data_IF_754098545670
#
_entry.id   IF_754098545670
#
_cell.length_a   1.000
_cell.length_b   1.000
_cell.length_c   1.000
_cell.angle_alpha   90.00
_cell.angle_beta   90.00
_cell.angle_gamma   90.00
#
_symmetry.space_group_name_H-M   'P 1'
#
loop_
_entity.id
_entity.type
_entity.pdbx_description
1 polymer ?
#
# COMPACT_ATOMS: atom_id res chain seq x y z
N UNK A 1 -25.79 35.54 19.96
CA UNK A 1 -25.50 33.89 20.24
C UNK A 1 -26.18 32.80 19.83
N UNK A 2 -27.49 32.98 19.29
CA UNK A 2 -28.05 32.03 18.85
C UNK A 2 -28.17 32.02 17.37
N UNK A 3 -27.70 32.63 16.11
CA UNK A 3 -27.16 32.56 14.95
C UNK A 3 -25.84 32.40 14.49
N UNK A 4 -25.01 33.26 15.57
CA UNK A 4 -23.47 31.90 15.64
C UNK A 4 -23.51 30.26 16.00
N UNK A 5 -24.61 30.46 17.07
CA UNK A 5 -24.96 29.15 16.88
C UNK A 5 -25.42 27.80 15.62
N UNK A 6 -26.23 29.01 14.97
CA UNK A 6 -27.34 28.39 14.32
C UNK A 6 -26.37 28.09 12.96
N UNK A 7 -25.24 28.92 12.62
CA UNK A 7 -24.12 28.97 11.53
C UNK A 7 -22.88 27.95 11.95
N UNK A 8 -22.67 27.43 13.06
CA UNK A 8 -21.84 26.62 13.71
C UNK A 8 -22.90 25.36 13.07
N UNK A 9 -23.60 25.07 13.57
CA UNK A 9 -24.64 23.91 13.27
C UNK A 9 -24.45 23.75 11.93
N UNK A 10 -25.24 24.36 10.98
CA UNK A 10 -24.59 24.77 9.49
C UNK A 10 -23.69 23.86 8.93
N UNK A 11 -22.57 24.47 9.10
CA UNK A 11 -21.18 24.74 9.03
C UNK A 11 -20.82 23.27 9.62
N UNK A 12 -21.05 22.66 10.35
CA UNK A 12 -20.72 21.13 10.93
C UNK A 12 -21.81 20.18 10.08
N UNK A 13 -23.07 20.41 9.96
CA UNK A 13 -23.62 19.69 8.48
C UNK A 13 -23.02 19.70 7.50
N UNK A 14 -22.57 20.56 6.94
CA UNK A 14 -22.37 20.78 5.54
C UNK A 14 -20.74 20.16 5.23
N UNK A 15 -20.13 20.21 6.51
CA UNK A 15 -18.58 19.38 6.64
C UNK A 15 -19.29 17.88 6.99
N UNK A 16 -19.60 17.25 7.47
CA UNK A 16 -20.64 15.61 7.20
C UNK A 16 -21.03 15.24 6.21
N UNK A 17 -21.94 16.01 5.20
CA UNK A 17 -22.15 15.79 3.86
C UNK A 17 -21.04 15.89 3.10
N UNK A 18 -19.89 16.65 3.22
CA UNK A 18 -18.71 17.09 1.96
C UNK A 18 -18.46 15.49 2.66
N UNK A 19 -18.11 15.48 3.53
CA UNK A 19 -16.99 14.13 4.03
C UNK A 19 -18.03 12.30 3.60
N UNK A 20 -19.54 12.60 3.52
CA UNK A 20 -20.06 11.37 3.31
C UNK A 20 -20.17 11.21 1.95
N UNK A 21 -20.35 12.73 0.91
CA UNK A 21 -19.84 12.34 -0.71
C UNK A 21 -18.58 11.91 -0.57
N UNK A 22 -17.53 12.32 0.22
CA UNK A 22 -15.98 11.45 -0.08
C UNK A 22 -16.20 10.35 0.00
N UNK A 23 -16.68 9.45 0.99
CA UNK A 23 -17.22 8.38 1.28
C UNK A 23 -17.57 7.78 0.29
N UNK A 24 -18.56 8.24 -0.23
CA UNK A 24 -19.62 7.74 -1.21
C UNK A 24 -18.90 7.74 -3.13
N UNK A 25 -18.65 8.91 -3.20
CA UNK A 25 -18.39 8.63 -4.36
C UNK A 25 -16.21 8.86 -4.44
N UNK A 26 -15.92 8.62 -3.32
CA UNK A 26 -14.50 8.69 -3.26
C UNK A 26 -13.80 9.62 -4.36
N UNK A 27 -14.34 10.68 -4.64
CA UNK A 27 -13.36 12.05 -5.52
C UNK A 27 -12.23 11.90 -5.31
N UNK A 28 -11.45 11.61 -6.26
CA UNK A 28 -10.01 11.46 -6.26
C UNK A 28 -8.94 10.97 -6.18
N UNK A 29 -9.81 9.54 -5.28
CA UNK A 29 -8.81 8.38 -5.06
C UNK A 29 -8.76 8.78 -3.23
N UNK A 30 -9.50 10.39 -2.29
CA UNK A 30 -9.28 10.62 -1.21
C UNK A 30 -9.05 9.59 -0.50
N UNK A 31 -10.09 8.45 0.14
CA UNK A 31 -10.56 7.06 0.48
C UNK A 31 -9.43 6.84 0.49
N UNK A 32 -8.91 6.57 -0.60
CA UNK A 32 -7.71 5.12 -0.62
C UNK A 32 -6.65 5.81 -0.14
N UNK A 33 -6.22 7.11 -0.65
CA UNK A 33 -5.55 8.02 0.30
C UNK A 33 -4.60 8.18 1.49
N UNK A 34 -6.30 8.72 2.34
CA UNK A 34 -6.48 8.45 3.68
C UNK A 34 -5.92 7.12 4.43
N UNK A 35 -6.53 5.58 3.89
CA UNK A 35 -6.07 5.06 4.26
C UNK A 35 -4.78 4.31 4.01
N UNK A 36 -4.42 4.65 3.13
CA UNK A 36 -2.76 4.89 2.64
C UNK A 36 -1.59 5.20 4.11
N UNK A 37 -2.06 6.11 4.35
CA UNK A 37 -1.54 7.19 5.41
C UNK A 37 -1.04 6.30 6.63
N UNK A 38 -2.63 5.55 7.18
CA UNK A 38 -2.54 4.63 8.28
C UNK A 38 -1.87 3.39 7.88
N UNK A 39 -1.56 2.43 6.84
CA UNK A 39 -0.81 2.18 6.36
C UNK A 39 0.85 1.78 5.91
N UNK A 40 0.85 2.89 6.03
CA UNK A 40 2.50 2.94 6.31
C UNK A 40 2.79 3.14 7.63
N UNK A 41 2.32 4.22 7.99
CA UNK A 41 2.25 3.91 9.94
C UNK A 41 2.46 2.37 10.20
N UNK A 42 1.74 1.56 10.00
CA UNK A 42 1.62 0.31 10.42
C UNK A 42 2.90 -0.29 9.59
N UNK A 43 3.30 -0.37 8.77
CA UNK A 43 4.30 -1.26 7.82
C UNK A 43 5.55 -0.44 8.37
N UNK A 44 5.98 0.69 8.69
CA UNK A 44 7.30 1.41 8.94
C UNK A 44 7.16 1.04 10.72
N UNK A 45 6.48 0.66 11.39
CA UNK A 45 6.50 0.73 12.73
C UNK A 45 7.02 -0.88 13.30
N UNK A 46 6.71 -2.24 11.88
CA UNK A 46 7.15 -3.42 12.09
C UNK A 46 8.73 -3.19 11.91
N UNK A 47 9.25 -2.60 10.88
CA UNK A 47 9.95 -2.36 10.01
C UNK A 47 11.66 -1.76 11.26
N UNK A 48 11.38 -1.68 12.12
CA UNK A 48 11.64 -0.85 13.03
C UNK A 48 12.84 -1.83 14.18
N UNK A 49 12.26 -3.13 13.87
CA UNK A 49 12.49 -3.99 14.56
C UNK A 49 14.24 -5.00 14.49
N UNK A 50 14.27 -4.68 13.13
CA UNK A 50 15.54 -5.58 12.83
C UNK A 50 16.27 -5.09 11.64
N UNK A 51 16.81 -3.65 11.72
CA UNK A 51 18.23 -3.03 11.03
C UNK A 51 19.06 -1.95 11.63
N UNK A 52 19.64 -2.34 12.41
CA UNK A 52 20.68 -1.29 13.48
C UNK A 52 22.15 -2.31 12.98
N UNK A 53 21.94 -3.34 12.06
CA UNK A 53 23.25 -3.94 12.25
C UNK A 53 24.04 -4.42 10.86
N UNK A 54 23.44 -3.51 9.50
CA UNK A 54 23.80 -3.75 8.34
C UNK A 54 23.43 -2.75 7.25
N UNK A 55 24.24 -1.51 7.14
CA UNK A 55 24.69 -0.35 6.26
C UNK A 55 26.29 -0.06 6.13
N UNK A 56 27.06 -0.14 6.69
CA UNK A 56 28.66 -0.34 6.14
C UNK A 56 29.40 -0.90 5.66
N UNK A 57 28.75 -1.98 4.64
CA UNK A 57 29.39 -2.86 3.73
C UNK A 57 29.19 -3.19 2.58
N UNK A 58 28.58 -2.15 1.61
CA UNK A 58 28.08 -2.58 0.42
C UNK A 58 28.79 -1.33 -0.76
N UNK A 59 29.83 -0.73 -0.06
CA UNK A 59 30.58 1.01 -1.15
C UNK A 59 31.59 0.27 -1.95
N UNK A 60 31.56 -0.96 -2.37
CA UNK A 60 33.00 -0.91 -3.54
C UNK A 60 32.36 -2.23 -4.47
N UNK A 61 32.58 -2.29 -5.58
CA UNK A 61 32.28 -3.08 -6.78
C UNK A 61 31.45 -2.78 -7.55
N UNK A 62 30.87 -2.40 -8.76
CA UNK A 62 31.33 -2.82 -10.00
C UNK A 62 31.59 -2.15 -10.90
N UNK A 63 32.48 -1.87 -11.71
CA UNK A 63 32.75 -1.15 -13.18
C UNK A 63 32.11 -1.54 -13.94
N UNK A 64 32.14 -0.62 -15.08
CA UNK A 64 31.41 -0.37 -16.29
C UNK A 64 31.52 -1.14 -17.16
N UNK A 65 30.69 -2.06 -18.22
CA UNK A 65 30.87 -2.65 -19.74
C UNK A 65 29.29 -2.08 -20.17
N UNK A 66 30.11 -1.26 -20.88
CA UNK A 66 28.79 -0.96 -22.42
C UNK A 66 28.31 -1.39 -23.41
N UNK A 67 27.05 -1.77 -23.86
CA UNK A 67 26.74 -1.62 -25.06
C UNK A 67 25.93 -3.19 -25.52
N UNK A 68 24.20 -2.85 -26.11
CA UNK A 68 23.48 -2.08 -26.38
C UNK A 68 22.09 -1.83 -26.27
N UNK A 69 21.42 -0.98 -26.24
CA UNK A 69 19.94 -0.52 -26.39
C UNK A 69 19.00 -1.49 -26.67
N UNK A 70 18.55 -2.04 -26.01
CA UNK A 70 16.43 -2.26 -26.04
C UNK A 70 15.87 -1.51 -25.02
N UNK A 71 14.40 -0.72 -25.64
CA UNK A 71 14.13 0.18 -24.86
C UNK A 71 12.99 -1.04 -23.47
N UNK A 72 13.77 -1.22 -22.46
CA UNK A 72 12.94 -1.42 -21.54
C UNK A 72 12.84 -0.05 -20.76
N UNK A 73 12.05 0.12 -20.55
CA UNK A 73 11.05 1.14 -19.90
C UNK A 73 10.98 0.42 -17.87
N UNK A 74 12.74 0.38 -17.61
CA UNK A 74 12.90 0.08 -16.38
C UNK A 74 12.47 1.34 -15.14
N UNK A 75 10.95 0.40 -15.01
CA UNK A 75 10.22 0.38 -13.93
C UNK A 75 11.29 0.29 -13.02
N UNK A 76 11.98 0.54 -11.78
CA UNK A 76 12.33 0.09 -11.00
C UNK A 76 11.57 -0.58 -9.94
N UNK A 77 11.80 -1.88 -10.19
CA UNK A 77 10.68 -2.99 -9.80
C UNK A 77 11.28 -2.40 -7.99
N UNK A 78 10.18 -2.62 -7.13
CA UNK A 78 10.29 -1.96 -6.27
C UNK A 78 10.11 -3.37 -4.94
N UNK A 79 9.62 -4.69 -5.80
CA UNK A 79 9.36 -5.61 -4.67
C UNK A 79 9.26 -6.68 -6.31
N UNK A 80 10.21 -7.85 -5.41
CA UNK A 80 9.91 -8.94 -6.87
C UNK A 80 8.74 -9.49 -6.73
N UNK A 81 7.80 -9.81 -5.52
CA UNK A 81 6.53 -10.58 -5.53
C UNK A 81 5.35 -10.06 -6.62
N UNK A 82 5.70 -8.78 -6.82
CA UNK A 82 4.43 -8.02 -6.89
C UNK A 82 4.81 -7.53 -9.31
N UNK A 83 3.74 -7.87 -9.69
CA UNK A 83 4.04 -7.09 -10.92
C UNK A 83 3.72 -5.80 -11.01
N UNK A 84 4.03 -4.77 -12.22
CA UNK A 84 4.15 -3.68 -12.40
C UNK A 84 2.25 -3.01 -12.21
N UNK A 85 1.70 -3.80 -12.52
CA UNK A 85 -0.25 -3.51 -12.37
C UNK A 85 -0.18 -2.85 -10.29
N UNK A 86 0.14 -4.27 -10.26
CA UNK A 86 -0.22 -4.59 -8.59
C UNK A 86 0.71 -3.54 -7.80
N UNK A 87 2.11 -3.62 -8.32
CA UNK A 87 2.89 -1.95 -7.33
C UNK A 87 2.51 -0.82 -7.67
N UNK A 88 1.81 -0.30 -8.92
CA UNK A 88 1.17 0.79 -9.07
C UNK A 88 -0.32 1.32 -8.80
N UNK A 89 -1.09 -0.46 -8.17
CA UNK A 89 -2.20 0.46 -7.69
C UNK A 89 -1.98 0.19 -6.19
N UNK A 90 -1.09 -0.66 -5.75
CA UNK A 90 -0.87 -0.37 -3.88
C UNK A 90 -0.13 0.85 -3.70
N UNK A 91 0.74 1.43 -4.91
CA UNK A 91 1.30 2.89 -4.74
C UNK A 91 -0.16 4.05 -4.32
N UNK A 92 -0.99 3.83 -5.67
CA UNK A 92 -2.50 4.28 -5.58
C UNK A 92 -3.25 4.40 -4.23
N UNK A 93 -3.27 3.40 -3.58
CA UNK A 93 -3.77 3.42 -2.21
C UNK A 93 -3.04 4.19 -1.21
N UNK A 94 -1.42 4.37 -1.68
CA UNK A 94 -0.66 4.70 -0.87
C UNK A 94 0.08 3.93 0.05
N UNK A 95 -0.12 2.73 -0.17
CA UNK A 95 1.15 2.24 0.32
C UNK A 95 2.86 2.09 -0.10
N UNK A 96 3.79 2.25 0.52
CA UNK A 96 4.81 2.33 0.20
C UNK A 96 5.44 0.75 0.22
N UNK A 97 5.60 0.30 -1.58
CA UNK A 97 5.81 -1.23 -1.82
C UNK A 97 7.56 -1.27 -1.47
N UNK A 98 8.24 -0.82 -0.90
CA UNK A 98 9.99 -0.79 -0.27
C UNK A 98 9.52 -1.71 1.04
N UNK A 99 8.28 -0.96 1.64
CA UNK A 99 8.36 -1.39 2.95
C UNK A 99 7.33 -3.18 3.32
N UNK A 100 7.13 -3.33 1.78
CA UNK A 100 6.33 -4.85 2.12
C UNK A 100 7.06 -5.60 1.99
N UNK A 101 6.94 -7.12 2.57
CA UNK A 101 7.98 -8.49 2.57
C UNK A 101 8.45 -8.41 1.78
N UNK A 102 9.69 -8.94 1.21
CA UNK A 102 10.13 -9.65 -0.44
C UNK A 102 9.84 -11.38 -0.73
N UNK A 103 9.42 -11.96 0.63
CA UNK A 103 9.42 -13.63 0.94
C UNK A 103 7.73 -13.73 1.81
N UNK A 104 7.18 -14.43 1.56
CA UNK A 104 6.48 -14.93 2.02
C UNK A 104 6.21 -16.33 2.65
N UNK A 105 5.64 -16.30 4.33
CA UNK A 105 5.96 -17.31 4.87
C UNK A 105 4.94 -18.58 4.64
N UNK A 106 4.95 -19.42 5.15
CA UNK A 106 4.00 -20.57 5.01
C UNK A 106 2.29 -19.63 5.87
N UNK A 107 2.32 -18.72 7.03
CA UNK A 107 1.50 -18.33 8.07
C UNK A 107 1.14 -16.97 7.18
N UNK A 108 1.96 -16.29 6.53
CA UNK A 108 1.27 -15.12 5.95
C UNK A 108 0.46 -15.57 4.73
N UNK A 109 0.66 -16.69 4.02
CA UNK A 109 -0.17 -17.24 3.16
C UNK A 109 -1.64 -17.60 3.30
N UNK A 110 -1.24 -18.83 4.47
CA UNK A 110 -2.58 -18.90 4.84
C UNK A 110 -3.94 -18.01 5.83
N UNK A 111 -2.68 -17.08 6.05
CA UNK A 111 -3.96 -15.58 6.81
C UNK A 111 -4.15 -15.02 5.71
N UNK A 112 -3.21 -14.89 4.84
CA UNK A 112 -4.09 -13.98 3.26
C UNK A 112 -5.03 -15.13 2.59
N UNK A 113 -5.04 -16.32 2.30
CA UNK A 113 -6.19 -17.28 2.23
C UNK A 113 -7.28 -17.13 3.15
N UNK A 114 -7.12 -17.10 3.99
CA UNK A 114 -8.13 -17.28 5.32
C UNK A 114 -9.26 -15.82 5.22
N UNK A 115 -8.70 -14.58 5.02
CA UNK A 115 -8.89 -13.47 4.63
C UNK A 115 -9.40 -12.80 3.84
N UNK A 116 -8.87 -12.95 2.45
CA UNK A 116 -9.75 -13.08 0.91
C UNK A 116 -10.18 -14.52 0.82
N UNK A 117 -9.68 -15.08 0.85
CA UNK A 117 -10.60 -16.96 0.20
C UNK A 117 -9.95 -17.23 -0.69
N UNK A 118 -9.59 -18.66 -1.01
CA UNK A 118 -8.70 -19.04 -1.65
C UNK A 118 -8.74 -18.88 -3.03
N UNK A 119 -9.51 -18.57 -3.60
CA UNK A 119 -9.96 -18.15 -5.20
C UNK A 119 -9.45 -16.77 -5.42
N UNK A 120 -10.00 -15.84 -4.33
CA UNK A 120 -9.31 -14.39 -4.50
C UNK A 120 -7.91 -14.34 -4.54
N UNK A 121 -7.76 -15.12 -3.76
CA UNK A 121 -6.29 -15.19 -3.35
C UNK A 121 -5.56 -15.90 -4.63
N UNK A 122 -5.55 -16.68 -5.11
CA UNK A 122 -4.99 -17.47 -6.48
C UNK A 122 -5.12 -16.35 -7.62
N UNK A 123 -6.02 -15.74 -7.61
CA UNK A 123 -5.76 -14.39 -8.84
C UNK A 123 -5.34 -13.25 -8.54
N UNK A 124 -4.60 -12.60 -7.37
CA UNK A 124 -3.81 -11.78 -6.85
C UNK A 124 -1.91 -12.56 -6.86
N UNK A 125 -1.89 -13.99 -6.48
CA UNK A 125 -0.89 -14.90 -7.12
C UNK A 125 -0.53 -14.77 -8.42
N UNK A 126 -1.75 -15.42 -9.02
CA UNK A 126 -1.63 -14.63 -10.55
C UNK A 126 -1.39 -13.60 -11.34
N UNK A 127 -1.34 -12.47 -10.63
CA UNK A 127 -1.45 -11.42 -11.08
C UNK A 127 -2.30 -10.52 -11.34
N UNK A 128 -3.39 -10.55 -10.45
CA UNK A 128 -4.18 -9.85 -10.68
C UNK A 128 -4.24 -8.72 -9.65
N UNK A 129 -4.42 -7.28 -10.08
CA UNK A 129 -4.51 -6.49 -9.19
C UNK A 129 -5.20 -6.45 -8.18
N UNK A 130 -5.08 -6.11 -6.79
CA UNK A 130 -5.63 -6.65 -5.45
C UNK A 130 -6.33 -4.75 -5.38
N UNK A 131 -7.71 -4.91 -4.74
CA UNK A 131 -8.73 -3.97 -4.20
C UNK A 131 -7.89 -2.96 -2.98
N UNK A 132 -8.82 -2.15 -2.51
CA UNK A 132 -8.51 -1.17 -1.25
C UNK A 132 -8.78 -2.12 -0.13
N UNK A 133 -10.15 -2.88 -0.83
CA UNK A 133 -10.57 -3.35 0.82
C UNK A 133 -9.51 -4.82 1.18
N UNK A 134 -9.11 -5.48 -0.36
CA UNK A 134 -8.43 -6.51 0.03
C UNK A 134 -7.30 -6.36 0.80
N UNK A 135 -6.65 -5.21 0.60
CA UNK A 135 -5.25 -4.94 0.98
C UNK A 135 -5.62 -5.09 2.80
N UNK A 136 -6.61 -3.80 3.01
CA UNK A 136 -6.95 -3.63 4.27
C UNK A 136 -7.15 -4.91 5.61
N UNK A 137 -8.00 -5.75 4.86
CA UNK A 137 -8.36 -7.15 5.15
C UNK A 137 -6.93 -7.78 5.47
N UNK A 138 -6.43 -8.32 4.30
CA UNK A 138 -4.81 -8.88 4.42
C UNK A 138 -3.26 -7.85 5.17
N UNK A 139 -3.41 -6.55 5.52
CA UNK A 139 -2.61 -6.03 6.24
C UNK A 139 -1.91 -7.10 7.05
N UNK A 140 -2.77 -7.52 8.21
CA UNK A 140 -2.39 -8.54 9.73
C UNK A 140 -1.60 -9.73 9.34
N UNK A 141 -1.47 -9.81 7.75
CA UNK A 141 -1.27 -10.78 7.14
C UNK A 141 0.37 -10.70 7.63
N UNK A 142 0.76 -9.80 6.50
CA UNK A 142 2.42 -9.58 6.80
C UNK A 142 2.93 -9.43 8.64
N UNK A 143 2.29 -8.99 9.88
CA UNK A 143 2.95 -9.30 10.33
C UNK A 143 3.22 -10.92 11.03
N UNK A 144 2.88 -11.85 10.23
CA UNK A 144 2.77 -13.30 10.45
C UNK A 144 4.00 -13.88 10.07
#
# INVERSE_FOLDING_TARGET
>A
MKKAFQLFVLIVFLLILIIGVILYFNPFELRNKIIGIAINHYLSTETLIENEDIVENAKNTIEEKVIPKAQEIISSDKNPLLNEEQEKKLESFGVNIENLPKTISPEMGACFIEKLGQARADEIIAGSAPEALEFIKARECLSK
#
